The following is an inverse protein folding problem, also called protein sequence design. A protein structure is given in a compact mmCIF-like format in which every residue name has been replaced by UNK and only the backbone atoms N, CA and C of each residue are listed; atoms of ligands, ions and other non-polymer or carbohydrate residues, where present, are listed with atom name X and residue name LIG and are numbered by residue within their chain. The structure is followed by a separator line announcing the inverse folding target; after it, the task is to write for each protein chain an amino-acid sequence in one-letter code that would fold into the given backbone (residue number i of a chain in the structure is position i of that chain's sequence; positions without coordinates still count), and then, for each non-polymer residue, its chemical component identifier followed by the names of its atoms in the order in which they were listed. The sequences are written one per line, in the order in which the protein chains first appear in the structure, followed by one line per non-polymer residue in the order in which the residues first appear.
data_IF_144427404057
#
_entry.id   IF_144427404057
#
_cell.length_a   1.000
_cell.length_b   1.000
_cell.length_c   1.000
_cell.angle_alpha   90.00
_cell.angle_beta   90.00
_cell.angle_gamma   90.00
#
_symmetry.space_group_name_H-M   'P 1'
#
loop_
_entity.id
_entity.type
_entity.pdbx_description
1 polymer ?
#
# COMPACT_ATOMS: atom_id res chain seq x y z
N UNK A 1 13.57 -3.39 15.48
CA UNK A 1 12.83 -4.33 15.21
C UNK A 1 12.08 -4.97 13.72
N UNK A 2 12.95 -5.41 12.17
CA UNK A 2 12.66 -5.44 11.08
C UNK A 2 11.30 -5.95 10.56
N UNK A 3 10.43 -5.62 9.99
CA UNK A 3 9.23 -6.14 9.47
C UNK A 3 9.46 -7.72 8.52
N UNK A 4 8.51 -8.59 9.23
CA UNK A 4 8.98 -10.13 8.55
C UNK A 4 7.78 -10.45 7.82
N UNK A 5 6.63 -9.50 7.46
CA UNK A 5 5.51 -9.66 7.26
C UNK A 5 5.63 -9.69 5.35
N UNK A 6 4.75 -10.27 5.00
CA UNK A 6 4.22 -10.17 3.38
C UNK A 6 4.51 -8.72 2.92
N UNK A 7 5.97 -8.88 2.40
CA UNK A 7 6.62 -7.24 1.78
C UNK A 7 5.74 -7.01 0.44
N UNK A 8 5.17 -7.69 -0.28
CA UNK A 8 4.13 -7.40 -1.44
C UNK A 8 2.68 -6.73 -0.71
N UNK A 9 2.45 -7.07 0.33
CA UNK A 9 1.02 -6.59 1.15
C UNK A 9 1.27 -4.70 1.03
N UNK A 10 2.57 -4.70 1.72
CA UNK A 10 3.18 -3.09 1.92
C UNK A 10 3.04 -2.79 0.28
N UNK A 11 3.61 -3.24 -0.21
CA UNK A 11 3.74 -2.51 -2.18
C UNK A 11 2.29 -2.20 -2.03
N UNK A 12 1.39 -3.12 -2.58
CA UNK A 12 0.26 -2.97 -2.68
C UNK A 12 -1.31 -2.45 -1.73
N UNK A 13 -0.24 -1.80 -0.63
CA UNK A 13 -0.77 -0.58 0.20
C UNK A 13 -1.08 0.90 0.11
N UNK A 14 0.36 0.46 -0.47
CA UNK A 14 0.73 1.73 -0.55
C UNK A 14 0.97 2.43 -1.94
N UNK A 15 0.84 1.46 -3.18
CA UNK A 15 0.66 1.25 -4.53
C UNK A 15 1.95 1.96 -5.11
N UNK A 16 2.98 1.65 -4.30
CA UNK A 16 4.60 1.85 -4.81
C UNK A 16 5.23 0.39 -4.70
N UNK A 17 6.05 0.34 -5.73
CA UNK A 17 7.07 -0.57 -5.68
C UNK A 17 8.57 -0.43 -4.47
N UNK A 18 8.04 -0.89 -3.48
CA UNK A 18 8.92 0.13 -1.80
C UNK A 18 10.03 -1.09 -2.50
N UNK A 19 10.31 -2.30 -2.99
CA UNK A 19 11.26 -3.25 -2.40
C UNK A 19 11.80 -4.22 -4.21
N UNK A 20 11.46 -3.11 -5.25
CA UNK A 20 12.01 -3.78 -6.37
C UNK A 20 11.89 -4.84 -6.98
N UNK A 21 11.03 -5.88 -6.47
CA UNK A 21 10.41 -7.44 -6.47
C UNK A 21 9.06 -7.58 -6.95
N UNK A 22 8.59 -5.98 -7.87
CA UNK A 22 7.00 -6.02 -8.02
C UNK A 22 6.24 -7.28 -9.11
N UNK A 23 6.27 -8.23 -9.22
CA UNK A 23 6.17 -9.07 -9.90
C UNK A 23 4.33 -8.88 -9.64
N UNK A 24 3.87 -8.55 -8.58
CA UNK A 24 2.50 -8.74 -7.86
C UNK A 24 1.76 -7.23 -7.97
N UNK A 25 2.28 -5.82 -8.13
CA UNK A 25 1.68 -4.92 -8.29
C UNK A 25 1.24 -4.43 -9.59
N UNK A 26 1.73 -5.74 -10.42
CA UNK A 26 1.60 -5.39 -12.70
C UNK A 26 0.34 -6.52 -12.42
N UNK A 27 -0.25 -7.92 -11.11
CA UNK A 27 -1.41 -8.48 -11.21
C UNK A 27 -2.74 -7.75 -10.59
N UNK A 28 -1.94 -7.20 -9.61
CA UNK A 28 -3.21 -7.19 -8.62
C UNK A 28 -3.36 -4.69 -8.73
N UNK A 29 -3.33 -4.15 -8.89
CA UNK A 29 -3.81 -2.61 -8.67
C UNK A 29 -5.06 -2.23 -6.85
N UNK A 30 -5.49 -3.12 -6.87
CA UNK A 30 -6.04 -3.08 -5.74
C UNK A 30 -5.17 -3.38 -4.51
N UNK A 31 -5.54 -2.42 -3.32
CA UNK A 31 -5.02 -2.54 -2.38
C UNK A 31 -5.29 -4.01 -1.33
N UNK A 32 -4.88 -4.67 -0.47
CA UNK A 32 -5.03 -5.64 0.24
C UNK A 32 -6.16 -5.60 1.51
N UNK A 33 -7.13 -6.89 1.25
CA UNK A 33 -7.95 -7.30 2.30
C UNK A 33 -9.23 -6.98 1.24
N UNK A 34 -10.45 -7.35 2.30
CA UNK A 34 -11.93 -7.24 1.80
C UNK A 34 -12.65 -6.20 0.90
N UNK A 35 -12.11 -4.92 2.25
CA UNK A 35 -12.15 -4.11 1.77
C UNK A 35 -11.35 -3.35 0.64
N UNK A 36 -10.49 -3.53 -0.13
CA UNK A 36 -9.10 -2.79 -0.62
C UNK A 36 -10.24 -2.40 -1.81
N UNK A 37 -11.36 -3.06 -2.90
CA UNK A 37 -12.00 -2.41 -3.76
C UNK A 37 -12.66 -1.13 -3.08
N UNK A 38 -13.30 -1.59 -2.80
CA UNK A 38 -14.43 -0.01 -2.19
C UNK A 38 -13.74 0.99 -1.51
N UNK A 39 -12.32 0.57 -0.73
CA UNK A 39 -11.52 1.48 -0.21
C UNK A 39 -11.09 2.95 -0.69
N UNK A 40 -10.61 2.04 -2.16
CA UNK A 40 -9.71 3.34 -3.02
C UNK A 40 -10.60 4.41 -3.07
N UNK A 41 -12.55 4.15 -3.70
CA UNK A 41 -13.46 5.73 -3.50
C UNK A 41 -13.39 6.58 -2.36
N UNK A 42 -12.81 6.14 -0.97
CA UNK A 42 -13.17 7.07 -0.77
C UNK A 42 -12.13 8.05 -0.11
N UNK A 43 -12.51 9.65 -0.56
CA UNK A 43 -11.04 10.73 0.05
C UNK A 43 -10.68 10.32 1.01
N UNK A 44 -9.57 10.49 1.16
CA UNK A 44 -8.90 10.71 2.09
C UNK A 44 -8.69 11.97 3.25
N UNK A 45 -8.69 12.25 4.41
CA UNK A 45 -8.24 13.73 4.98
C UNK A 45 -6.82 14.03 5.05
N UNK A 46 -6.50 15.60 4.95
CA UNK A 46 -5.54 15.80 4.49
C UNK A 46 -4.25 15.30 5.79
N UNK A 47 -4.78 14.84 6.84
CA UNK A 47 -3.91 14.03 7.97
C UNK A 47 -3.53 12.76 6.95
N UNK A 48 -4.46 11.86 6.80
CA UNK A 48 -4.57 10.88 5.99
C UNK A 48 -3.50 10.85 5.05
N UNK A 49 -3.73 11.88 3.97
CA UNK A 49 -2.40 12.11 3.15
C UNK A 49 -0.67 11.53 3.39
N UNK A 50 -1.08 12.77 4.76
CA UNK A 50 0.78 12.92 4.99
C UNK A 50 0.97 11.56 6.24
N UNK A 51 -0.05 10.97 6.63
CA UNK A 51 0.44 9.95 7.07
C UNK A 51 0.78 8.65 6.08
N UNK A 52 0.34 8.71 4.98
CA UNK A 52 0.81 7.45 3.92
C UNK A 52 1.71 8.00 3.32
N UNK A 53 2.40 9.16 3.15
CA UNK A 53 3.89 9.13 2.64
C UNK A 53 4.41 9.39 3.90
N UNK A 54 4.43 9.38 4.46
CA UNK A 54 5.53 8.95 6.01
C UNK A 54 5.66 7.25 5.56
N UNK A 55 4.52 6.80 5.84
CA UNK A 55 4.37 5.12 5.84
C UNK A 55 5.09 4.62 4.79
N UNK A 56 5.89 5.44 3.43
CA UNK A 56 6.30 4.96 2.31
C UNK A 56 7.71 4.98 2.50
N UNK A 57 7.91 5.63 3.44
CA UNK A 57 9.55 6.39 3.57
C UNK A 57 10.27 4.97 4.99
N UNK A 58 9.44 4.61 5.49
CA UNK A 58 9.86 3.81 6.71
C UNK A 58 10.36 2.47 5.96
#
# INVERSE_FOLDING_TARGET
MRYTGPKDRLSRRSGVDLFGKGAKLTRFSVPPGMHGPKGLTRKQSGYGRQLREKQKVK
#
